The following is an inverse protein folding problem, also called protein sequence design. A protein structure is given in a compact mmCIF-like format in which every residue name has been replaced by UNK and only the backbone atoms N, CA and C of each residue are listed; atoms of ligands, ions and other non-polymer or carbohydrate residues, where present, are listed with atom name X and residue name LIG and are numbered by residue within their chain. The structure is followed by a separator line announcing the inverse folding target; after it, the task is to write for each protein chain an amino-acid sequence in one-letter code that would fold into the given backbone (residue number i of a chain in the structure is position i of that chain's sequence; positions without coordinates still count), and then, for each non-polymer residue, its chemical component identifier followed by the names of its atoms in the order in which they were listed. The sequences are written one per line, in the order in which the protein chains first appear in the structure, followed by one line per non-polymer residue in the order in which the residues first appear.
data_IF_259989982735
#
_entry.id   IF_259989982735
#
_cell.length_a   1.000
_cell.length_b   1.000
_cell.length_c   1.000
_cell.angle_alpha   90.00
_cell.angle_beta   90.00
_cell.angle_gamma   90.00
#
_symmetry.space_group_name_H-M   'P 1'
#
loop_
_entity.id
_entity.type
_entity.pdbx_description
1 polymer ?
#
# COMPACT_ATOMS: atom_id res chain seq x y z
N UNK A 1 -0.87 -9.58 -4.36
CA UNK A 1 -0.90 -7.93 -4.75
C UNK A 1 -1.74 -7.93 -3.53
N UNK A 2 -1.45 -6.69 -2.76
CA UNK A 2 -2.20 -6.03 -1.91
C UNK A 2 -3.24 -4.79 -2.55
N UNK A 3 -4.05 -5.27 -2.70
CA UNK A 3 -5.28 -3.95 -3.06
C UNK A 3 -5.74 -3.32 -2.14
N UNK A 4 -6.27 -3.87 -1.31
CA UNK A 4 -7.00 -3.08 0.11
C UNK A 4 -6.74 -3.94 1.49
N UNK A 5 -5.71 -2.43 1.97
CA UNK A 5 -5.32 -2.93 3.46
C UNK A 5 -5.94 -1.40 4.35
N UNK A 6 -7.03 -2.19 4.98
CA UNK A 6 -7.24 -0.70 5.88
C UNK A 6 -7.48 -1.16 7.55
N UNK A 7 -7.30 -0.68 8.43
CA UNK A 7 -6.98 0.19 9.45
C UNK A 7 -8.16 0.89 10.36
N UNK A 8 -8.67 0.67 11.56
CA UNK A 8 -9.37 1.09 11.90
C UNK A 8 -8.54 2.78 12.61
N UNK A 9 -9.09 3.66 12.63
CA UNK A 9 -8.01 5.26 13.08
C UNK A 9 -7.76 4.91 14.15
N UNK A 10 -8.59 4.11 15.39
CA UNK A 10 -8.07 3.94 16.78
C UNK A 10 -6.87 2.87 17.01
N UNK A 11 -6.68 2.10 15.78
CA UNK A 11 -5.95 1.26 16.06
C UNK A 11 -4.88 1.28 14.99
N UNK A 12 -4.28 2.62 14.40
CA UNK A 12 -3.03 3.00 13.62
C UNK A 12 -2.35 3.32 14.55
N UNK A 13 -0.99 3.34 14.55
CA UNK A 13 0.02 3.01 15.09
C UNK A 13 0.73 1.88 16.07
N UNK A 14 -0.82 1.57 16.21
CA UNK A 14 -0.40 -0.01 17.46
C UNK A 14 0.71 -0.96 17.13
N UNK A 15 1.15 -0.81 15.93
CA UNK A 15 1.64 -1.75 14.69
C UNK A 15 1.05 -2.84 14.01
N UNK A 16 -0.47 -2.83 14.39
CA UNK A 16 -1.10 -4.13 12.99
C UNK A 16 -1.20 -4.45 11.74
N UNK A 17 -0.75 -3.07 11.54
CA UNK A 17 -0.70 -2.56 9.69
C UNK A 17 0.96 -3.30 9.48
N UNK A 18 1.69 -3.41 9.91
CA UNK A 18 3.06 -4.04 10.07
C UNK A 18 2.96 -5.18 10.15
N UNK A 19 2.94 -5.91 10.87
CA UNK A 19 2.10 -7.19 11.32
C UNK A 19 0.93 -7.71 10.05
N UNK A 20 0.05 -7.13 9.55
CA UNK A 20 -0.62 -7.50 8.67
C UNK A 20 0.68 -7.63 6.82
N UNK A 21 1.17 -6.73 7.00
CA UNK A 21 2.04 -6.68 5.91
C UNK A 21 2.84 -7.45 6.07
N UNK A 22 3.73 -7.94 7.04
CA UNK A 22 4.64 -9.07 7.35
C UNK A 22 4.10 -10.47 6.96
N UNK A 23 3.21 -10.59 7.68
CA UNK A 23 1.91 -11.78 6.82
C UNK A 23 1.86 -11.67 5.64
N UNK A 24 1.49 -10.65 4.98
CA UNK A 24 1.57 -10.84 3.25
C UNK A 24 2.52 -11.19 2.79
N UNK A 25 3.49 -10.80 3.12
CA UNK A 25 5.31 -10.41 1.89
C UNK A 25 6.20 -12.34 2.47
N UNK A 26 5.98 -12.45 3.94
CA UNK A 26 6.70 -13.42 4.35
C UNK A 26 5.64 -15.35 4.14
N UNK A 27 4.12 -14.97 4.11
CA UNK A 27 3.57 -16.15 4.19
C UNK A 27 2.69 -16.15 3.17
N UNK A 28 2.58 -15.07 2.32
CA UNK A 28 2.14 -14.88 1.16
C UNK A 28 2.69 -14.70 -0.37
N UNK A 29 3.64 -14.51 -0.02
CA UNK A 29 4.86 -13.83 -1.31
C UNK A 29 4.24 -12.69 -1.67
N UNK A 30 3.81 -11.86 -1.14
CA UNK A 30 3.38 -10.71 -1.80
C UNK A 30 4.29 -9.82 -1.95
N UNK A 31 4.70 -9.08 -3.31
CA UNK A 31 5.65 -8.09 -3.50
C UNK A 31 4.87 -7.00 -3.88
N UNK A 32 3.96 -7.16 -4.03
CA UNK A 32 2.99 -5.63 -4.97
C UNK A 32 1.53 -4.92 -4.09
N UNK A 33 2.07 -4.31 -4.65
CA UNK A 33 0.91 -2.82 -3.78
C UNK A 33 0.20 -1.62 -4.80
N UNK A 34 -0.48 -1.75 -4.69
CA UNK A 34 -1.29 -0.60 -5.18
C UNK A 34 -1.41 0.35 -4.14
N UNK A 35 -1.50 2.03 -4.16
CA UNK A 35 -1.71 2.83 -3.21
C UNK A 35 -2.31 3.89 -4.14
N UNK A 36 -3.54 4.94 -3.65
CA UNK A 36 -3.62 6.36 -4.13
C UNK A 36 -2.58 6.82 -3.59
N UNK A 37 -2.02 7.80 -4.61
CA UNK A 37 -0.87 8.75 -4.80
C UNK A 37 -1.36 9.86 -3.39
N UNK A 38 -2.52 10.43 -3.33
CA UNK A 38 -3.14 11.33 -2.38
C UNK A 38 -2.76 10.47 -0.95
N UNK A 39 -2.93 9.18 -0.38
CA UNK A 39 -2.66 8.59 0.60
C UNK A 39 -1.17 8.75 0.92
N UNK A 40 -0.71 9.67 1.34
CA UNK A 40 0.54 9.85 1.41
C UNK A 40 0.90 9.10 3.02
N UNK A 41 0.27 8.68 4.04
CA UNK A 41 0.77 8.29 4.76
C UNK A 41 0.42 6.50 4.61
N UNK A 42 -0.16 5.80 3.84
CA UNK A 42 -0.15 4.63 3.22
C UNK A 42 1.12 4.52 2.74
N UNK A 43 1.68 5.47 1.19
CA UNK A 43 3.03 5.61 1.05
C UNK A 43 4.22 5.50 1.39
N UNK A 44 3.95 6.39 2.68
CA UNK A 44 4.98 6.46 3.50
C UNK A 44 5.23 4.93 4.61
N UNK A 45 3.92 4.82 5.03
CA UNK A 45 4.28 3.39 5.37
C UNK A 45 4.77 2.24 4.52
N UNK A 46 4.67 2.13 3.63
CA UNK A 46 5.35 0.84 2.48
C UNK A 46 6.32 1.08 2.32
N UNK A 47 7.08 2.27 2.05
CA UNK A 47 8.20 3.02 1.59
C UNK A 47 9.02 2.30 3.14
N UNK A 48 8.68 2.98 3.89
CA UNK A 48 9.43 2.40 5.33
C UNK A 48 9.38 0.93 5.35
N UNK A 49 8.92 -0.05 4.77
CA UNK A 49 8.81 -1.39 5.04
C UNK A 49 9.58 -1.96 3.81
N UNK A 50 10.23 -1.04 2.82
CA UNK A 50 11.35 -1.83 1.76
C UNK A 50 10.44 -1.80 0.36
N UNK A 51 9.11 -1.08 -0.13
CA UNK A 51 8.15 -0.97 -1.33
C UNK A 51 9.04 0.13 -1.74
N UNK A 52 9.16 0.11 -3.51
CA UNK A 52 9.76 1.20 -4.14
C UNK A 52 8.25 1.48 -4.96
N UNK A 53 7.96 2.94 -5.48
CA UNK A 53 7.58 3.00 -6.59
C UNK A 53 8.43 2.75 -7.81
N UNK A 54 7.08 1.69 -9.08
CA UNK A 54 7.61 1.33 -9.84
C UNK A 54 6.59 2.10 -10.91
N UNK A 55 5.61 2.25 -10.52
CA UNK A 55 4.98 3.01 -12.04
C UNK A 55 3.64 3.78 -11.12
N UNK A 56 2.81 4.60 -12.20
CA UNK A 56 2.04 5.68 -11.60
C UNK A 56 0.77 5.77 -12.50
N UNK A 57 -0.64 5.50 -12.80
CA UNK A 57 -1.86 5.64 -13.20
C UNK A 57 -2.23 6.68 -12.94
N UNK A 58 -2.67 7.99 -14.35
CA UNK A 58 -2.96 9.16 -14.05
C UNK A 58 -4.16 8.54 -13.41
N UNK A 59 -5.13 7.93 -13.36
CA UNK A 59 -6.35 7.23 -13.55
C UNK A 59 -6.51 5.99 -12.69
N UNK A 60 -8.05 6.20 -12.07
CA UNK A 60 -7.96 5.27 -11.53
C UNK A 60 -8.67 3.68 -12.41
N UNK A 61 -9.28 2.80 -11.84
CA UNK A 61 -9.72 1.53 -12.65
C UNK A 61 -11.28 2.02 -13.00
N UNK A 62 -11.85 3.16 -12.73
CA UNK A 62 -12.96 3.40 -12.99
C UNK A 62 -12.91 4.64 -13.78
N UNK A 63 -11.33 5.20 -14.24
CA UNK A 63 -11.41 6.17 -15.29
C UNK A 63 -11.48 7.45 -14.30
N UNK A 64 -11.30 7.67 -12.85
CA UNK A 64 -11.57 8.87 -12.31
C UNK A 64 -10.41 9.10 -11.97
N UNK A 65 -10.15 10.64 -11.95
CA UNK A 65 -8.58 11.27 -11.77
C UNK A 65 -8.45 11.10 -9.97
N UNK A 66 -7.72 9.91 -9.57
CA UNK A 66 -6.94 9.17 -8.84
C UNK A 66 -6.31 8.72 -8.97
N UNK A 67 -4.94 9.29 -9.12
CA UNK A 67 -4.16 8.54 -9.49
C UNK A 67 -3.18 7.41 -8.09
N UNK A 68 -2.80 6.24 -9.10
CA UNK A 68 -2.53 4.81 -8.46
C UNK A 68 -1.07 5.25 -8.65
N UNK A 69 -0.39 4.55 -7.38
CA UNK A 69 1.08 4.45 -7.58
C UNK A 69 1.30 2.94 -7.11
N UNK A 70 2.15 2.08 -8.17
CA UNK A 70 2.49 0.85 -8.45
C UNK A 70 3.91 0.75 -7.52
N UNK A 71 3.72 0.00 -6.43
CA UNK A 71 5.41 -0.24 -5.60
C UNK A 71 5.32 -1.76 -5.51
N UNK A 72 6.58 -1.99 -5.66
CA UNK A 72 7.11 -3.17 -5.30
C UNK A 72 8.50 -3.72 -4.61
N UNK A 73 8.69 -4.76 -4.01
CA UNK A 73 9.55 -5.22 -3.02
C UNK A 73 10.55 -6.11 -3.30
#
# INVERSE_FOLDING_TARGET
MIEMLFSHPDVIGKGYGYRLLRFAVEHKGVSKVDVNEQNQRALGFYQKHGFRVTGRDAFDREGMPYPILHLER
#
